data_IF_880091447181
#
_entry.id   IF_880091447181
#
_cell.length_a   1.000
_cell.length_b   1.000
_cell.length_c   1.000
_cell.angle_alpha   90.00
_cell.angle_beta   90.00
_cell.angle_gamma   90.00
#
_symmetry.space_group_name_H-M   'P 1'
#
loop_
_entity.id
_entity.type
_entity.pdbx_description
1 polymer ?
#
# COMPACT_ATOMS: atom_id res chain seq x y z
N UNK A 1 -4.93 9.49 19.20
CA UNK A 1 -5.96 9.33 19.26
C UNK A 1 -6.78 10.03 17.86
N UNK A 2 -6.57 9.13 16.73
CA UNK A 2 -7.59 9.72 15.66
C UNK A 2 -8.75 9.60 16.48
N UNK A 3 -9.87 11.12 16.25
CA UNK A 3 -11.04 11.53 17.18
C UNK A 3 -12.41 11.12 16.12
N UNK A 4 -12.11 11.08 14.65
CA UNK A 4 -13.69 11.37 13.83
C UNK A 4 -13.17 10.33 12.79
N UNK A 5 -14.26 9.30 12.44
CA UNK A 5 -13.93 8.03 11.40
C UNK A 5 -13.94 8.91 10.07
N UNK A 6 -13.55 10.13 9.60
CA UNK A 6 -13.57 10.69 8.32
C UNK A 6 -12.58 10.28 7.74
N UNK A 7 -12.08 9.94 6.49
CA UNK A 7 -11.10 9.75 5.73
C UNK A 7 -10.11 10.79 5.21
N UNK A 8 -8.69 11.28 5.83
CA UNK A 8 -8.32 12.40 6.02
C UNK A 8 -7.40 11.95 4.62
N UNK A 9 -6.57 13.50 4.35
CA UNK A 9 -5.71 13.32 3.22
C UNK A 9 -4.84 12.44 3.50
N UNK A 10 -4.10 11.51 4.80
CA UNK A 10 -3.14 11.05 4.70
C UNK A 10 -4.10 9.60 4.67
N UNK A 11 -4.90 9.33 4.67
CA UNK A 11 -5.55 7.94 3.90
C UNK A 11 -5.32 7.85 2.44
N UNK A 12 -5.80 9.25 1.66
CA UNK A 12 -5.79 9.49 0.21
C UNK A 12 -4.19 9.04 0.37
N UNK A 13 -3.31 9.65 0.67
CA UNK A 13 -1.97 8.92 0.52
C UNK A 13 -1.33 7.86 0.40
N UNK A 14 -2.02 7.12 1.60
CA UNK A 14 -1.62 5.63 1.60
C UNK A 14 -2.30 4.83 0.28
N UNK A 15 -3.51 5.38 -0.23
CA UNK A 15 -4.18 4.62 -1.68
C UNK A 15 -3.46 4.66 -2.49
N UNK A 16 -2.59 5.76 -2.83
CA UNK A 16 -2.04 6.73 -4.20
C UNK A 16 -0.82 5.44 -4.04
N UNK A 17 -0.02 5.20 -2.71
CA UNK A 17 1.00 4.87 -2.22
C UNK A 17 0.59 3.03 -2.58
N UNK A 18 -0.31 2.59 -1.76
CA UNK A 18 -0.67 0.87 -2.31
C UNK A 18 -0.41 1.00 -3.97
N UNK A 19 -1.26 2.06 -4.25
CA UNK A 19 -1.27 1.63 -6.10
C UNK A 19 0.17 1.69 -6.97
N UNK A 20 0.62 2.25 -6.53
CA UNK A 20 2.22 2.60 -7.24
C UNK A 20 3.19 1.53 -6.31
N UNK A 21 3.00 1.38 -5.71
CA UNK A 21 3.67 -0.10 -5.14
C UNK A 21 3.39 -1.48 -5.70
N UNK A 22 1.88 -1.54 -6.33
CA UNK A 22 1.27 -2.46 -6.47
C UNK A 22 1.93 -2.52 -8.27
N UNK A 23 2.26 -1.47 -8.82
CA UNK A 23 2.47 -1.52 -10.44
C UNK A 23 4.27 -1.71 -10.58
N UNK A 24 4.84 -0.93 -8.90
CA UNK A 24 6.36 -1.13 -8.71
C UNK A 24 6.80 -2.74 -8.82
N UNK A 25 5.80 -3.42 -8.04
CA UNK A 25 5.73 -4.90 -7.65
C UNK A 25 5.54 -5.85 -9.12
N UNK A 26 4.54 -5.60 -10.02
CA UNK A 26 4.57 -6.27 -11.66
C UNK A 26 6.04 -6.14 -12.30
N UNK A 27 6.07 -4.57 -12.03
CA UNK A 27 7.41 -4.21 -13.37
C UNK A 27 8.58 -4.90 -12.51
N UNK A 28 8.79 -4.95 -11.34
CA UNK A 28 10.58 -5.61 -10.77
C UNK A 28 10.53 -7.39 -10.98
N UNK A 29 9.17 -8.04 -11.21
CA UNK A 29 8.69 -9.42 -11.45
C UNK A 29 8.57 -9.27 -12.99
N UNK A 30 7.93 -8.93 -13.97
CA UNK A 30 8.40 -8.90 -15.25
C UNK A 30 9.83 -8.30 -15.55
N UNK A 31 10.75 -7.66 -14.66
CA UNK A 31 12.08 -7.95 -15.06
C UNK A 31 12.62 -8.80 -14.71
N UNK A 32 12.41 -9.65 -14.01
CA UNK A 32 13.15 -10.50 -13.16
C UNK A 32 13.88 -10.57 -11.27
N UNK A 33 13.59 -9.32 -10.65
CA UNK A 33 13.92 -8.89 -9.59
C UNK A 33 13.27 -9.93 -8.47
N UNK A 34 12.67 -10.66 -8.36
CA UNK A 34 11.74 -11.34 -7.84
C UNK A 34 11.95 -11.53 -6.11
N UNK A 35 13.15 -11.44 -5.76
CA UNK A 35 13.22 -10.81 -4.15
C UNK A 35 12.56 -9.25 -3.89
N UNK A 36 12.80 -8.28 -4.65
CA UNK A 36 12.48 -7.05 -4.48
C UNK A 36 10.60 -6.75 -4.87
N UNK A 37 10.28 -7.82 -5.56
CA UNK A 37 8.50 -7.70 -5.96
C UNK A 37 7.65 -8.50 -4.38
N UNK A 38 8.50 -9.51 -4.14
CA UNK A 38 8.25 -9.76 -2.85
C UNK A 38 8.13 -8.81 -1.64
N UNK A 39 9.46 -8.01 -2.04
CA UNK A 39 9.27 -6.74 -0.16
C UNK A 39 8.29 -5.86 -0.76
N UNK A 40 8.13 -5.65 -2.13
CA UNK A 40 6.79 -4.55 -2.22
C UNK A 40 5.22 -5.04 -2.39
N UNK A 41 5.34 -6.05 -2.66
CA UNK A 41 3.90 -7.15 -1.95
C UNK A 41 3.58 -6.75 -0.37
N UNK A 42 4.82 -7.12 0.29
CA UNK A 42 4.69 -7.23 1.95
C UNK A 42 3.98 -5.86 2.37
N UNK A 43 5.08 -4.53 1.64
CA UNK A 43 4.43 -3.49 1.89
C UNK A 43 2.84 -2.79 1.06
N UNK A 44 2.52 -3.34 0.54
CA UNK A 44 1.63 -2.72 -0.47
C UNK A 44 0.44 -3.58 0.62
N UNK A 45 0.45 -4.45 0.98
CA UNK A 45 -0.39 -5.64 2.02
C UNK A 45 -0.08 -4.61 3.88
N UNK A 46 0.88 -4.28 3.93
CA UNK A 46 0.42 -3.33 5.44
C UNK A 46 -0.11 -2.12 4.88
N UNK A 47 0.12 -1.54 3.08
CA UNK A 47 -1.01 -0.19 3.65
C UNK A 47 -2.50 -0.64 3.24
N UNK A 48 -2.62 -1.54 2.68
CA UNK A 48 -4.07 -2.65 2.57
C UNK A 48 -4.23 -2.72 4.36
N UNK A 49 -3.96 -3.07 4.96
CA UNK A 49 -4.35 -3.48 6.53
C UNK A 49 -4.40 -2.00 6.99
N UNK A 50 -3.73 -1.14 6.68
CA UNK A 50 -3.90 0.05 7.85
C UNK A 50 -5.09 0.53 7.52
N UNK A 51 -5.57 0.58 5.51
CA UNK A 51 -6.57 1.48 5.48
C UNK A 51 -8.13 0.71 5.95
N UNK A 52 -7.73 -0.64 5.91
CA UNK A 52 -9.01 -1.23 6.78
C UNK A 52 -9.32 -1.02 7.90
N UNK A 53 -7.94 -0.92 8.56
CA UNK A 53 -8.50 -0.75 9.98
C UNK A 53 -8.51 0.82 10.11
N UNK A 54 -8.60 1.67 9.30
CA UNK A 54 -8.90 3.20 9.55
C UNK A 54 -10.43 3.49 8.54
N UNK A 55 -10.63 2.50 7.89
CA UNK A 55 -12.13 2.83 6.96
C UNK A 55 -13.03 1.82 8.23
N UNK A 56 -12.71 1.20 9.22
CA UNK A 56 -13.39 0.26 10.04
C UNK A 56 -14.02 1.26 11.59
#
# INVERSE_FOLDING_TARGET
>A
MRTDATPDLGDLVIVLLASTLAGLRDRLEDDGFSDASVLVAELTDRCDTYLEEVGS
#
